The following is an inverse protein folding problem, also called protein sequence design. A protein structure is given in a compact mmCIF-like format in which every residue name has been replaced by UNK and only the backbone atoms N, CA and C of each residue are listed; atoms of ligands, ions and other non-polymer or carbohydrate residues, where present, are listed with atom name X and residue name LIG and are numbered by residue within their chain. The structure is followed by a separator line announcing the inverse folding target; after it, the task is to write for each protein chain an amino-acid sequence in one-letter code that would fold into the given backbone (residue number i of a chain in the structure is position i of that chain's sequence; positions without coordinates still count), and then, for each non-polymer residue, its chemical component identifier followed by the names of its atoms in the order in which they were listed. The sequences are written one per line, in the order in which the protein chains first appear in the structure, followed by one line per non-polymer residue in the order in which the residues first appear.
data_IF_089123063018
#
_entry.id   IF_089123063018
#
_cell.length_a   1.000
_cell.length_b   1.000
_cell.length_c   1.000
_cell.angle_alpha   90.00
_cell.angle_beta   90.00
_cell.angle_gamma   90.00
#
_symmetry.space_group_name_H-M   'P 1'
#
loop_
_entity.id
_entity.type
_entity.pdbx_description
1 polymer ?
#
# COMPACT_ATOMS: atom_id res chain seq x y z
N UNK A 1 -6.76 -3.22 -1.84
CA UNK A 1 -6.30 -1.67 -2.54
C UNK A 1 -6.17 -1.61 -4.03
N UNK A 2 -6.48 -0.85 -4.68
CA UNK A 2 -5.85 -0.69 -6.03
C UNK A 2 -4.83 0.65 -6.09
N UNK A 3 -4.12 0.71 -6.68
CA UNK A 3 -3.22 1.43 -6.92
C UNK A 3 -3.32 2.06 -8.25
N UNK A 4 -3.46 3.72 -8.52
CA UNK A 4 -3.40 3.90 -9.76
C UNK A 4 -2.84 5.20 -9.98
N UNK A 5 -1.95 5.41 -11.10
CA UNK A 5 -1.20 6.37 -11.85
C UNK A 5 -2.57 7.57 -12.18
N UNK A 6 -3.50 7.39 -12.65
CA UNK A 6 -4.27 8.18 -12.81
C UNK A 6 -5.89 7.74 -12.82
N UNK A 7 -6.50 8.57 -11.78
CA UNK A 7 -7.96 8.31 -11.19
C UNK A 7 -8.90 8.22 -12.18
N UNK A 8 -8.77 9.17 -13.18
CA UNK A 8 -9.69 9.15 -14.03
C UNK A 8 -9.50 8.05 -15.44
N UNK A 9 -8.24 7.47 -15.55
CA UNK A 9 -8.41 6.29 -16.68
C UNK A 9 -8.04 5.27 -15.78
N UNK A 10 -7.82 4.97 -14.31
CA UNK A 10 -7.59 4.01 -13.73
C UNK A 10 -6.42 3.51 -14.22
N UNK A 11 -5.51 4.00 -14.91
CA UNK A 11 -4.23 3.55 -15.32
C UNK A 11 -3.38 2.87 -14.24
N UNK A 12 -3.06 1.77 -14.16
CA UNK A 12 -2.32 0.81 -13.38
C UNK A 12 -0.90 1.32 -12.73
N UNK A 13 -0.76 1.50 -11.86
CA UNK A 13 0.98 1.91 -11.22
C UNK A 13 1.88 0.52 -12.22
N UNK A 14 2.85 1.20 -12.50
CA UNK A 14 3.73 0.56 -12.60
C UNK A 14 4.41 -0.62 -11.63
N UNK A 15 5.31 -2.04 -12.29
CA UNK A 15 5.36 -2.97 -11.66
C UNK A 15 7.01 -2.59 -10.72
N UNK A 16 7.55 -1.22 -11.58
CA UNK A 16 8.67 -1.03 -10.32
C UNK A 16 8.54 -0.52 -9.23
N UNK A 17 7.15 0.94 -9.40
CA UNK A 17 6.81 1.57 -8.74
C UNK A 17 6.22 0.86 -7.19
N UNK A 18 5.00 -0.20 -7.76
CA UNK A 18 4.41 -1.08 -7.28
C UNK A 18 5.76 -2.39 -6.19
N UNK A 19 6.78 -2.67 -6.64
CA UNK A 19 7.98 -3.32 -6.26
C UNK A 19 8.51 -2.41 -4.61
N UNK A 20 8.48 -0.87 -5.20
CA UNK A 20 8.88 -0.08 -4.60
C UNK A 20 8.13 0.11 -3.09
N UNK A 21 7.29 0.18 -3.50
CA UNK A 21 6.09 0.37 -2.57
C UNK A 21 5.78 -1.00 -1.07
N UNK A 22 5.79 -1.93 -2.06
CA UNK A 22 5.71 -3.39 -1.48
C UNK A 22 7.33 -3.38 -0.54
N UNK A 23 8.32 -3.21 -0.99
CA UNK A 23 10.08 -2.82 0.02
C UNK A 23 9.46 -1.80 1.21
N UNK A 24 8.56 -0.92 0.66
CA UNK A 24 8.67 0.44 1.77
C UNK A 24 7.73 -0.46 3.14
N UNK A 25 6.25 -0.49 2.33
CA UNK A 25 5.84 -1.02 3.44
C UNK A 25 6.97 -2.37 4.68
N UNK A 26 7.37 -3.07 3.52
CA UNK A 26 7.97 -4.27 4.72
C UNK A 26 9.07 -4.07 5.57
N UNK A 27 10.21 -3.16 4.38
CA UNK A 27 11.28 -2.17 5.73
C UNK A 27 10.15 -1.24 7.07
N UNK A 28 8.69 -1.09 6.57
CA UNK A 28 7.92 -0.21 7.96
C UNK A 28 7.48 -1.29 8.89
N UNK A 29 7.86 -2.39 8.52
CA UNK A 29 7.25 -3.53 9.40
C UNK A 29 6.01 -4.09 9.20
N UNK A 30 5.60 -3.86 7.99
CA UNK A 30 4.14 -4.44 7.15
C UNK A 30 4.29 -5.49 6.38
N UNK A 31 4.20 -6.78 6.34
CA UNK A 31 3.99 -7.59 5.27
C UNK A 31 2.41 -7.48 4.31
N UNK A 32 3.23 -7.01 3.24
CA UNK A 32 2.36 -6.60 1.98
C UNK A 32 2.14 -7.79 0.97
N UNK A 33 0.57 -7.88 0.99
CA UNK A 33 0.45 -9.53 -0.77
C UNK A 33 0.25 -8.62 -1.63
N UNK A 34 0.84 -8.26 -2.40
CA UNK A 34 1.12 -7.12 -3.37
C UNK A 34 0.73 -8.56 -5.06
N UNK A 35 -0.68 -8.04 -5.79
CA UNK A 35 -0.57 -8.48 -6.70
C UNK A 35 -0.63 -7.55 -7.98
N UNK A 36 -0.25 -7.21 -9.47
CA UNK A 36 0.11 -6.53 -10.08
C UNK A 36 -0.12 -4.89 -9.61
N UNK A 37 -1.18 -4.26 -9.50
CA UNK A 37 -1.35 -2.70 -8.97
C UNK A 37 -1.96 -2.65 -7.85
N UNK A 38 -2.33 -4.26 -7.19
CA UNK A 38 -3.34 -4.39 -5.78
C UNK A 38 -2.33 -4.95 -4.72
N UNK A 39 -2.98 -4.28 -3.49
CA UNK A 39 -2.53 -4.51 -2.31
C UNK A 39 -2.78 -5.19 -1.03
N UNK A 40 -3.31 -6.71 -0.98
CA UNK A 40 -4.53 -7.27 -0.33
C UNK A 40 -4.29 -6.90 1.77
N UNK A 41 -5.43 -6.23 1.49
CA UNK A 41 -5.49 -5.97 3.00
C UNK A 41 -6.36 -7.18 3.94
N UNK A 42 -5.35 -8.17 4.90
CA UNK A 42 -6.15 -9.29 5.12
C UNK A 42 -5.60 -9.19 6.53
N UNK A 43 -5.93 -8.60 7.61
CA UNK A 43 -5.09 -8.73 8.80
C UNK A 43 -5.88 -10.38 9.57
N UNK A 44 -5.37 -10.90 10.60
CA UNK A 44 -5.76 -11.86 11.18
C UNK A 44 -6.99 -11.61 12.07
N UNK A 45 -8.05 -12.26 11.91
CA UNK A 45 -9.30 -12.09 12.99
C UNK A 45 -9.51 -11.86 14.17
N UNK A 46 -8.02 -11.64 14.73
CA UNK A 46 -7.85 -11.28 16.45
C UNK A 46 -7.24 -10.15 16.57
N UNK A 47 -6.95 -9.31 15.38
CA UNK A 47 -6.22 -8.02 15.41
C UNK A 47 -7.38 -7.37 16.22
N UNK A 48 -6.96 -6.19 17.35
CA UNK A 48 -7.23 -5.29 17.77
C UNK A 48 -7.42 -3.93 17.12
N UNK A 49 -8.42 -2.72 17.58
CA UNK A 49 -7.91 -1.70 17.04
C UNK A 49 -7.40 -1.15 16.99
N UNK A 50 -5.91 -0.76 18.27
CA UNK A 50 -4.93 0.12 18.30
C UNK A 50 -3.86 -0.87 16.83
N UNK A 51 -4.10 -2.21 16.82
CA UNK A 51 -3.34 -3.20 15.57
C UNK A 51 -3.35 -2.41 14.41
N UNK A 52 -4.74 -2.31 14.64
CA UNK A 52 -5.47 -1.43 13.05
C UNK A 52 -4.80 -0.12 12.64
N UNK A 53 -5.12 0.13 13.88
CA UNK A 53 -4.63 2.26 13.51
C UNK A 53 -3.16 2.22 13.36
N UNK A 54 -2.27 1.15 14.14
CA UNK A 54 -1.01 1.09 14.05
C UNK A 54 -0.64 0.64 11.91
N UNK A 55 -1.00 -0.25 11.70
CA UNK A 55 -0.98 -0.65 10.20
C UNK A 55 -1.58 0.18 8.91
N UNK A 56 -2.45 1.19 9.74
CA UNK A 56 -2.90 2.13 8.69
C UNK A 56 -1.78 3.46 9.06
N UNK A 57 -1.98 3.66 9.91
CA UNK A 57 -0.67 4.68 9.98
C UNK A 57 0.61 4.33 9.33
N UNK A 58 0.78 3.20 9.09
CA UNK A 58 2.25 2.81 7.99
C UNK A 58 2.03 2.74 6.98
N UNK A 59 0.71 2.16 6.39
CA UNK A 59 0.60 2.63 5.06
C UNK A 59 -0.02 4.24 4.13
N UNK A 60 -0.43 5.17 5.70
CA UNK A 60 -0.12 6.76 5.33
C UNK A 60 1.17 7.07 5.18
N UNK A 61 1.98 6.61 6.03
CA UNK A 61 3.28 7.36 6.29
C UNK A 61 4.19 6.46 4.55
N UNK A 62 4.04 5.71 4.07
CA UNK A 62 4.43 4.97 3.03
C UNK A 62 4.18 5.84 1.69
N UNK A 63 2.67 5.89 1.91
CA UNK A 63 1.77 6.00 0.17
C UNK A 63 2.32 7.66 0.30
N UNK A 64 2.30 8.59 1.41
CA UNK A 64 2.81 9.91 1.52
C UNK A 64 4.20 9.99 1.05
N UNK A 65 4.99 9.05 0.64
CA UNK A 65 6.36 8.77 -0.09
C UNK A 65 6.27 8.71 -0.67
N UNK A 66 5.24 8.07 -1.53
CA UNK A 66 4.91 7.97 -3.09
C UNK A 66 3.48 8.56 -3.91
N UNK A 67 3.18 9.92 -3.02
CA UNK A 67 2.21 10.73 -3.91
C UNK A 67 2.35 11.01 -4.71
N UNK A 68 3.53 11.20 -5.37
CA UNK A 68 3.63 12.16 -6.37
C UNK A 68 3.33 11.01 -7.84
N UNK A 69 3.67 9.60 -7.52
CA UNK A 69 3.48 9.09 -8.38
C UNK A 69 1.54 9.02 -9.10
N UNK A 70 0.61 9.63 -8.18
CA UNK A 70 -0.83 9.47 -8.45
C UNK A 70 -0.77 10.89 -9.00
N UNK A 71 -1.16 11.42 -10.01
CA UNK A 71 -1.68 12.09 -11.11
C UNK A 71 -2.88 12.41 -11.50
#
# INVERSE_FOLDING_TARGET
LELVSSREHKTPLGAADMAAIKGALTEAGLLAFVVENRIHVVPPCTISAEQVAKGLAIFDAVFARFASLAK
#
